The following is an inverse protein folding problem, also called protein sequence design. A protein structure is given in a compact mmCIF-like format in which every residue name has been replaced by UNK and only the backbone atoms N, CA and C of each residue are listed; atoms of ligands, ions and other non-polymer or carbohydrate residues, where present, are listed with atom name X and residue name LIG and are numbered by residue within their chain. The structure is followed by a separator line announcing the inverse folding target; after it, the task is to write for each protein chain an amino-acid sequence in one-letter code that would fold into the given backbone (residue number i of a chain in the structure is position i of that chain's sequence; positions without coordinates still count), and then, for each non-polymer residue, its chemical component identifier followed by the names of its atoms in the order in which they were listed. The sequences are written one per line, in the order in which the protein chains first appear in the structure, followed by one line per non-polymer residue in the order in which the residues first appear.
data_IF_948232763237
#
_entry.id   IF_948232763237
#
_cell.length_a   1.000
_cell.length_b   1.000
_cell.length_c   1.000
_cell.angle_alpha   90.00
_cell.angle_beta   90.00
_cell.angle_gamma   90.00
#
_symmetry.space_group_name_H-M   'P 1'
#
loop_
_entity.id
_entity.type
_entity.pdbx_description
1 polymer ?
#
# COMPACT_ATOMS: atom_id res chain seq x y z
N UNK A 1 11.66 -0.63 -17.85
CA UNK A 1 11.93 -1.44 -17.94
C UNK A 1 11.48 -2.51 -16.88
N UNK A 2 10.89 -1.80 -16.48
CA UNK A 2 10.21 -3.40 -15.45
C UNK A 2 11.08 -4.08 -14.58
N UNK A 3 12.10 -3.73 -14.19
CA UNK A 3 12.99 -4.62 -13.50
C UNK A 3 13.01 -4.00 -11.97
N UNK A 4 11.97 -4.38 -11.53
CA UNK A 4 11.61 -4.26 -9.86
C UNK A 4 12.71 -4.47 -8.94
N UNK A 5 12.85 -6.13 -9.67
CA UNK A 5 14.21 -6.85 -8.52
C UNK A 5 14.83 -6.06 -8.20
N UNK A 6 15.92 -4.65 -8.63
CA UNK A 6 16.79 -4.32 -8.35
C UNK A 6 16.54 -2.87 -7.53
N UNK A 7 14.96 -2.90 -6.72
CA UNK A 7 14.57 -2.32 -6.12
C UNK A 7 15.40 -2.46 -5.05
N UNK A 8 16.06 -2.83 -4.14
CA UNK A 8 16.32 -3.71 -3.08
C UNK A 8 16.40 -2.84 -1.81
N UNK A 9 17.38 -3.63 -0.69
CA UNK A 9 17.44 -3.01 0.43
C UNK A 9 19.19 -3.32 0.70
N UNK A 10 19.63 -2.84 1.54
CA UNK A 10 21.00 -2.61 1.85
C UNK A 10 21.07 -4.45 2.76
N UNK A 11 22.23 -5.16 2.83
CA UNK A 11 21.71 -5.99 3.53
C UNK A 11 21.87 -6.10 5.09
N UNK A 12 22.10 -4.53 5.49
CA UNK A 12 22.29 -4.80 7.25
C UNK A 12 20.64 -4.60 7.42
N UNK A 13 19.78 -3.22 6.64
CA UNK A 13 18.66 -2.55 6.72
C UNK A 13 17.78 -4.34 6.25
N UNK A 14 18.37 -5.29 5.36
CA UNK A 14 17.26 -6.19 5.25
C UNK A 14 17.55 -7.15 6.52
N UNK A 15 18.55 -7.40 7.07
CA UNK A 15 18.47 -7.94 8.49
C UNK A 15 17.81 -7.88 9.58
N UNK A 16 17.94 -6.15 9.72
CA UNK A 16 17.08 -5.16 10.75
C UNK A 16 15.61 -5.63 10.37
N UNK A 17 14.77 -5.24 9.13
CA UNK A 17 13.77 -5.48 8.67
C UNK A 17 13.03 -7.18 8.96
N UNK A 18 13.79 -8.00 8.71
CA UNK A 18 13.48 -9.64 8.56
C UNK A 18 13.50 -9.35 10.17
N UNK A 19 14.77 -9.03 11.18
CA UNK A 19 13.82 -8.83 12.91
C UNK A 19 12.85 -8.91 13.59
N UNK A 20 12.57 -6.94 12.59
CA UNK A 20 10.85 -6.97 12.74
C UNK A 20 10.11 -7.61 12.35
N UNK A 21 10.22 -7.98 11.23
CA UNK A 21 8.77 -9.04 10.71
C UNK A 21 8.29 -10.00 11.75
N UNK A 22 9.44 -10.54 11.99
CA UNK A 22 9.66 -11.87 12.85
C UNK A 22 8.92 -11.44 14.46
N UNK A 23 9.29 -10.18 14.40
CA UNK A 23 8.68 -9.67 15.83
C UNK A 23 7.55 -8.99 15.74
N UNK A 24 6.76 -9.15 15.00
CA UNK A 24 5.66 -8.61 14.30
C UNK A 24 4.56 -9.99 14.38
N UNK A 25 5.06 -10.39 13.72
CA UNK A 25 4.30 -11.71 13.54
C UNK A 25 4.00 -12.79 15.04
N UNK A 26 5.15 -12.72 15.39
CA UNK A 26 4.98 -13.15 17.07
C UNK A 26 4.40 -12.62 17.77
N UNK A 27 3.80 -11.24 17.47
CA UNK A 27 2.95 -10.62 18.33
C UNK A 27 1.58 -10.54 18.08
N UNK A 28 1.09 -10.37 16.44
CA UNK A 28 0.28 -10.26 16.23
C UNK A 28 -0.08 -11.64 15.06
N UNK A 29 0.29 -12.57 15.35
CA UNK A 29 -0.08 -13.70 14.25
C UNK A 29 0.76 -13.57 12.82
N UNK A 30 0.21 -12.74 12.10
CA UNK A 30 0.69 -12.22 10.74
C UNK A 30 1.10 -10.64 10.60
N UNK A 31 1.58 -10.67 9.49
CA UNK A 31 2.19 -8.98 8.73
C UNK A 31 0.69 -8.70 8.16
N UNK A 32 -0.09 -9.02 7.51
CA UNK A 32 -1.03 -8.67 7.23
C UNK A 32 -2.29 -8.36 8.06
N UNK A 33 -2.45 -8.64 9.16
CA UNK A 33 -3.33 -8.64 10.56
C UNK A 33 -2.82 -7.60 11.24
N UNK A 34 -1.44 -7.30 11.31
CA UNK A 34 -1.03 -6.14 12.29
C UNK A 34 -1.35 -4.68 11.19
N UNK A 35 -0.80 -4.75 10.12
CA UNK A 35 -0.98 -4.07 9.07
C UNK A 35 -2.64 -3.23 8.78
N UNK A 36 -3.54 -4.11 8.97
CA UNK A 36 -5.13 -3.99 9.00
C UNK A 36 -5.13 -3.14 10.36
N UNK A 37 -5.19 -3.85 11.44
CA UNK A 37 -5.49 -3.23 13.14
C UNK A 37 -4.80 -2.34 13.85
N UNK A 38 -3.05 -2.37 13.41
CA UNK A 38 -2.33 -1.42 13.84
C UNK A 38 -2.04 -0.15 13.00
N UNK A 39 -1.70 -0.37 11.41
CA UNK A 39 -1.25 0.25 10.59
C UNK A 39 -1.78 1.29 10.48
N UNK A 40 -3.27 0.56 9.62
CA UNK A 40 -4.55 1.13 8.70
C UNK A 40 -5.68 1.82 9.88
N UNK A 41 -5.79 0.74 11.08
CA UNK A 41 -7.05 0.73 11.31
C UNK A 41 -8.35 0.77 10.95
N UNK A 42 -8.30 -0.19 10.05
CA UNK A 42 -9.64 -0.35 9.34
C UNK A 42 -10.45 -1.17 10.23
N UNK A 43 -11.51 -0.82 11.04
CA UNK A 43 -12.23 -1.74 12.09
C UNK A 43 -12.91 -2.56 10.92
N UNK A 44 -13.03 -3.93 11.24
CA UNK A 44 -13.60 -4.96 10.45
C UNK A 44 -15.33 -4.33 10.25
N UNK A 45 -15.92 -3.60 11.53
CA UNK A 45 -17.00 -2.49 10.87
C UNK A 45 -16.95 -1.42 9.97
N UNK A 46 -15.77 -1.28 9.35
CA UNK A 46 -16.18 -0.63 8.62
C UNK A 46 -15.57 -0.99 7.08
N UNK A 47 -16.19 -2.01 7.22
CA UNK A 47 -16.37 -2.99 5.53
C UNK A 47 -17.64 -3.01 5.53
N UNK A 48 -18.53 -2.39 5.99
CA UNK A 48 -20.06 -2.53 5.58
C UNK A 48 -20.64 -0.98 5.70
N UNK A 49 -20.07 0.19 5.97
CA UNK A 49 -20.90 1.24 5.82
C UNK A 49 -20.51 1.58 4.29
N UNK A 50 -21.39 1.14 3.32
CA UNK A 50 -21.81 1.33 2.10
C UNK A 50 -23.49 0.78 2.38
N UNK A 51 -23.78 1.43 3.18
CA UNK A 51 -25.21 0.92 3.26
C UNK A 51 -26.40 1.38 1.67
N UNK A 52 -25.99 0.50 0.62
CA UNK A 52 -26.65 0.65 -0.50
C UNK A 52 -26.46 -1.01 -0.86
N UNK A 53 -28.04 -1.26 -1.19
CA UNK A 53 -28.19 -2.58 -1.63
C UNK A 53 -27.46 -3.63 -2.33
N UNK A 54 -27.05 -5.02 -1.97
CA UNK A 54 -26.12 -5.63 -1.96
C UNK A 54 -26.70 -6.45 -3.09
N UNK A 55 -26.35 -5.37 -4.42
CA UNK A 55 -26.22 -6.30 -5.92
C UNK A 55 -24.72 -6.51 -5.52
N UNK A 56 -24.08 -8.01 -5.98
CA UNK A 56 -23.12 -8.48 -5.72
C UNK A 56 -22.56 -7.97 -6.94
N UNK A 57 -21.75 -6.77 -6.78
CA UNK A 57 -20.72 -6.34 -7.60
C UNK A 57 -19.36 -7.13 -7.74
N UNK A 58 -19.75 -7.44 -9.34
CA UNK A 58 -18.58 -8.84 -9.46
C UNK A 58 -17.14 -8.19 -9.58
N UNK A 59 -16.25 -8.91 -9.35
CA UNK A 59 -15.14 -8.88 -9.37
C UNK A 59 -14.37 -7.66 -10.38
N UNK A 60 -15.24 -7.92 -11.71
CA UNK A 60 -15.21 -7.28 -12.91
C UNK A 60 -15.46 -5.40 -12.62
N UNK A 61 -17.14 -5.56 -11.92
CA UNK A 61 -17.14 -4.02 -11.55
C UNK A 61 -16.47 -3.12 -10.13
N UNK A 62 -15.68 -4.05 -9.53
CA UNK A 62 -14.78 -3.21 -8.53
C UNK A 62 -13.87 -2.87 -9.30
N UNK A 63 -13.23 -3.95 -10.35
CA UNK A 63 -12.04 -3.34 -11.43
C UNK A 63 -12.10 -2.17 -11.98
N UNK A 64 -14.02 -1.90 -12.49
CA UNK A 64 -13.91 -0.45 -13.09
C UNK A 64 -14.13 0.76 -12.36
N UNK A 65 -14.44 0.60 -11.04
CA UNK A 65 -14.68 1.31 -9.94
C UNK A 65 -13.50 2.50 -10.19
N UNK A 66 -13.79 3.70 -9.90
CA UNK A 66 -13.04 4.92 -9.85
C UNK A 66 -12.40 4.73 -8.71
N UNK A 67 -11.04 5.40 -8.76
CA UNK A 67 -10.38 6.01 -7.00
C UNK A 67 -11.31 6.50 -6.16
N UNK A 68 -11.48 5.98 -4.98
CA UNK A 68 -12.02 6.50 -4.23
C UNK A 68 -10.67 7.04 -3.06
N UNK A 69 -10.69 8.19 -2.82
CA UNK A 69 -9.07 8.77 -1.40
C UNK A 69 -9.80 8.18 -0.19
N UNK A 70 -11.19 7.83 0.31
CA UNK A 70 -11.49 7.22 1.64
C UNK A 70 -11.14 5.93 1.87
N UNK A 71 -10.78 5.43 1.02
CA UNK A 71 -10.51 3.90 0.98
C UNK A 71 -8.78 3.96 0.92
N UNK A 72 -8.07 4.93 0.66
CA UNK A 72 -6.71 5.07 0.64
C UNK A 72 -6.04 5.05 1.93
N UNK A 73 -4.81 4.68 2.62
CA UNK A 73 -4.08 5.33 3.16
C UNK A 73 -2.47 5.84 2.50
N UNK A 74 -1.86 6.55 2.73
CA UNK A 74 -0.91 6.50 1.98
C UNK A 74 0.49 6.87 3.08
N UNK A 75 1.45 6.12 3.59
CA UNK A 75 2.01 5.88 4.57
C UNK A 75 4.04 6.27 4.37
N UNK A 76 4.23 6.90 5.09
CA UNK A 76 5.92 6.45 4.81
C UNK A 76 6.84 4.98 4.83
N UNK A 77 7.02 4.63 4.03
CA UNK A 77 7.61 3.14 4.15
C UNK A 77 8.75 2.78 5.79
N UNK A 78 8.58 2.51 5.97
CA UNK A 78 9.08 2.21 7.31
C UNK A 78 10.60 1.70 7.44
N UNK A 79 10.56 1.04 5.81
CA UNK A 79 12.00 0.04 5.66
C UNK A 79 11.66 0.49 3.83
N UNK A 80 12.25 1.40 4.15
CA UNK A 80 12.83 1.50 2.62
C UNK A 80 13.81 1.52 1.85
N UNK A 81 13.69 1.19 0.42
CA UNK A 81 14.51 0.47 -0.36
C UNK A 81 15.77 1.48 -0.42
N UNK A 82 16.79 0.88 -1.00
CA UNK A 82 18.15 1.92 -1.02
C UNK A 82 17.66 2.77 -2.31
N UNK A 83 17.78 3.57 -2.16
CA UNK A 83 17.79 5.09 -3.26
C UNK A 83 18.22 6.27 -3.03
N UNK A 84 18.43 6.82 -4.05
CA UNK A 84 18.92 8.00 -3.56
C UNK A 84 18.35 9.08 -2.25
N UNK A 85 19.51 9.58 -1.12
CA UNK A 85 18.59 10.22 -0.21
C UNK A 85 17.57 11.15 -0.27
N UNK A 86 17.37 11.89 -1.72
CA UNK A 86 15.92 12.87 -1.82
C UNK A 86 14.77 12.27 -1.91
N UNK A 87 14.83 10.65 -2.25
CA UNK A 87 14.37 10.03 -3.10
C UNK A 87 13.11 9.48 -1.32
N UNK A 88 11.92 10.10 -1.42
CA UNK A 88 11.29 9.79 -0.22
C UNK A 88 10.09 8.69 -0.78
N UNK A 89 10.31 7.43 0.26
CA UNK A 89 9.50 6.07 -0.38
C UNK A 89 8.38 6.25 0.80
N UNK A 90 6.96 6.00 0.01
CA UNK A 90 5.82 5.92 0.79
C UNK A 90 5.11 4.55 0.04
N UNK A 91 4.16 3.87 1.26
CA UNK A 91 3.39 2.67 0.32
C UNK A 91 1.77 3.18 0.59
N UNK A 92 1.41 3.19 -0.74
CA UNK A 92 -0.24 3.76 -0.69
C UNK A 92 -1.06 2.21 -0.72
N UNK A 93 -1.94 1.58 0.71
CA UNK A 93 -2.45 0.49 0.98
C UNK A 93 -4.13 1.23 0.27
N UNK A 94 -4.91 -0.01 -0.05
CA UNK A 94 -5.83 0.75 -1.15
C UNK A 94 -6.74 -0.61 -0.68
N UNK A 95 -8.32 -0.61 -0.32
CA UNK A 95 -9.03 -1.79 -0.33
C UNK A 95 -10.05 -2.15 -0.88
N UNK A 96 -9.82 -1.82 -2.21
CA UNK A 96 -10.24 -2.44 -3.62
C UNK A 96 -9.00 -2.42 -4.79
N UNK A 97 -9.36 -3.17 -5.47
CA UNK A 97 -8.26 -3.55 -6.54
C UNK A 97 -7.83 -2.02 -6.89
N UNK A 98 -6.73 -2.12 -6.90
CA UNK A 98 -5.77 -0.63 -7.32
C UNK A 98 -5.29 -0.71 -8.87
N UNK A 99 -5.73 0.42 -9.83
CA UNK A 99 -5.48 0.16 -11.02
C UNK A 99 -4.09 2.23 -11.64
N UNK A 100 -3.79 1.92 -11.95
CA UNK A 100 -3.05 2.95 -12.82
C UNK A 100 -4.16 3.63 -13.53
N UNK A 101 -4.52 5.43 -12.89
CA UNK A 101 -5.76 6.02 -13.15
C UNK A 101 -5.38 7.42 -13.16
N UNK A 102 -5.76 8.76 -14.40
CA UNK A 102 -5.60 10.15 -13.72
C UNK A 102 -6.09 10.39 -12.86
N UNK A 103 -7.09 9.82 -11.43
CA UNK A 103 -7.51 9.88 -10.08
C UNK A 103 -6.75 9.74 -9.26
N UNK A 104 -6.08 8.16 -9.44
CA UNK A 104 -5.07 8.49 -8.58
C UNK A 104 -3.89 8.94 -8.63
N UNK A 105 -3.19 9.84 -9.62
CA UNK A 105 -2.20 10.27 -10.26
C UNK A 105 -2.46 11.86 -9.21
N UNK A 106 -3.60 12.21 -9.50
CA UNK A 106 -4.06 13.74 -8.86
C UNK A 106 -3.99 13.35 -7.80
N UNK A 107 -4.51 12.23 -7.31
CA UNK A 107 -4.69 12.10 -5.29
C UNK A 107 -2.97 12.24 -4.84
N UNK A 108 -1.87 10.85 -5.93
CA UNK A 108 -0.76 11.85 -4.90
C UNK A 108 -0.22 12.80 -5.03
N UNK A 109 -0.42 13.63 -6.11
CA UNK A 109 0.28 15.01 -6.43
C UNK A 109 -0.41 15.82 -5.52
N UNK A 110 -1.75 15.90 -5.12
CA UNK A 110 -1.86 16.45 -3.72
C UNK A 110 -2.12 16.29 -2.62
N UNK A 111 -1.22 14.86 -1.99
CA UNK A 111 -1.15 14.50 -1.21
C UNK A 111 0.59 14.82 -1.01
N UNK A 112 1.12 14.80 -2.03
CA UNK A 112 2.45 15.29 -2.05
C UNK A 112 3.07 16.40 -2.79
N UNK A 113 2.54 18.02 -2.52
CA UNK A 113 2.69 18.69 -3.28
C UNK A 113 4.00 19.30 -3.68
N UNK A 114 4.82 19.32 -2.78
CA UNK A 114 6.27 19.51 -2.96
C UNK A 114 7.37 18.34 -3.84
N UNK A 115 6.78 17.41 -4.34
CA UNK A 115 7.56 16.36 -4.48
C UNK A 115 7.02 15.47 -6.09
N UNK A 116 8.02 15.31 -7.00
CA UNK A 116 7.69 14.79 -8.14
C UNK A 116 7.06 13.11 -7.80
N UNK A 117 6.11 12.80 -7.97
CA UNK A 117 5.69 11.65 -7.62
C UNK A 117 5.98 10.04 -8.79
N UNK A 118 6.73 8.90 -8.71
CA UNK A 118 6.40 7.96 -9.77
C UNK A 118 6.29 6.73 -8.55
N UNK A 119 5.67 5.70 -9.22
CA UNK A 119 4.55 5.16 -8.66
C UNK A 119 4.74 3.36 -8.91
N UNK A 120 4.83 2.29 -8.42
CA UNK A 120 4.72 1.13 -9.02
C UNK A 120 3.93 0.19 -7.95
N UNK A 121 3.44 -1.41 -8.51
CA UNK A 121 2.55 -2.18 -7.85
C UNK A 121 3.54 -3.21 -7.71
N UNK A 122 4.28 -3.69 -6.90
CA UNK A 122 4.90 -4.42 -6.75
C UNK A 122 4.18 -6.02 -7.27
N UNK A 123 4.88 -6.44 -8.23
CA UNK A 123 4.36 -7.69 -8.77
C UNK A 123 4.19 -9.02 -7.86
N UNK A 124 2.96 -9.74 -7.93
CA UNK A 124 2.77 -10.92 -6.87
C UNK A 124 3.84 -11.76 -6.18
N UNK A 125 4.73 -12.19 -6.97
CA UNK A 125 5.97 -12.75 -6.40
C UNK A 125 7.21 -11.96 -5.51
N UNK A 126 6.96 -10.53 -5.57
CA UNK A 126 7.54 -9.57 -4.80
C UNK A 126 6.87 -9.47 -3.44
N UNK A 127 5.72 -9.65 -3.01
CA UNK A 127 4.84 -9.02 -2.65
C UNK A 127 4.84 -10.22 -1.00
#
# INVERSE_FOLDING_TARGET
SGEFHLLGRTPEAQLVYMERVRAIQHQHGSMARYVVQELLRWSESNASSNGAEEAALTTADLLDAPFDPSLARLLPNDFPYVVEPSIAHYVLWYRAPLRDSPALKSYLEAALPDHDVLFFISPPHLQ
#
